data_IF_999045878551
#
_entry.id   IF_999045878551
#
_cell.length_a   1.000
_cell.length_b   1.000
_cell.length_c   1.000
_cell.angle_alpha   90.00
_cell.angle_beta   90.00
_cell.angle_gamma   90.00
#
_symmetry.space_group_name_H-M   'P 1'
#
loop_
_entity.id
_entity.type
_entity.pdbx_description
1 polymer ?
#
# COMPACT_ATOMS: atom_id res chain seq x y z
N UNK A 1 4.45 12.41 6.81
CA UNK A 1 3.55 11.93 6.04
C UNK A 1 2.50 12.88 5.48
N UNK A 2 2.06 14.00 6.23
CA UNK A 2 1.19 15.28 5.92
C UNK A 2 2.03 16.19 4.73
N UNK A 3 3.37 15.77 4.58
CA UNK A 3 4.57 16.50 3.75
C UNK A 3 4.10 15.95 2.49
N UNK A 4 4.02 14.78 2.83
CA UNK A 4 3.71 13.88 1.48
C UNK A 4 2.70 13.63 0.96
N UNK A 5 1.33 13.78 1.54
CA UNK A 5 0.14 13.50 1.09
C UNK A 5 -0.55 14.87 0.54
N UNK A 6 -0.34 15.76 1.74
CA UNK A 6 -1.08 17.17 1.60
C UNK A 6 -0.22 18.43 0.77
N UNK A 7 -0.80 18.82 -0.15
CA UNK A 7 -0.35 19.87 -1.67
C UNK A 7 0.46 21.45 -0.73
N UNK A 8 -0.73 21.44 0.03
CA UNK A 8 -0.26 22.60 0.92
C UNK A 8 0.81 23.26 2.27
N UNK A 9 0.90 21.19 2.56
CA UNK A 9 2.04 21.25 3.75
C UNK A 9 3.46 20.79 2.75
N UNK A 10 2.97 20.08 1.64
CA UNK A 10 4.51 19.22 0.54
C UNK A 10 4.97 20.48 0.22
N UNK A 11 4.51 21.94 -0.57
CA UNK A 11 4.89 23.21 -0.89
C UNK A 11 5.82 23.98 -0.34
N UNK A 12 5.29 23.56 1.53
CA UNK A 12 5.75 24.49 2.70
C UNK A 12 6.81 23.81 3.08
N UNK A 13 6.80 22.38 3.31
CA UNK A 13 7.94 21.82 3.94
C UNK A 13 8.88 21.18 3.15
N UNK A 14 8.84 21.01 1.57
CA UNK A 14 9.48 20.30 0.57
C UNK A 14 9.53 20.79 -0.66
N UNK A 15 9.89 22.37 -1.00
CA UNK A 15 8.88 23.09 -2.01
C UNK A 15 9.54 22.77 -3.70
N UNK A 16 11.05 21.88 -3.34
CA UNK A 16 11.69 21.08 -4.78
C UNK A 16 11.21 19.97 -4.74
N UNK A 17 10.94 19.22 -3.75
CA UNK A 17 10.04 17.69 -4.05
C UNK A 17 9.69 17.58 -5.75
N UNK A 18 10.37 16.83 -6.31
CA UNK A 18 8.80 16.06 -6.98
C UNK A 18 7.99 15.13 -7.03
N UNK A 19 7.79 14.66 -5.38
CA UNK A 19 6.76 14.00 -4.86
C UNK A 19 5.96 14.34 -3.51
N UNK A 20 6.43 15.65 -2.90
CA UNK A 20 5.59 15.88 -1.97
C UNK A 20 4.21 16.87 -2.25
N UNK A 21 3.69 16.32 -1.44
CA UNK A 21 1.82 16.56 -1.08
C UNK A 21 1.07 16.22 -2.46
N UNK A 22 1.65 15.01 -2.95
CA UNK A 22 1.30 14.21 -4.61
C UNK A 22 1.72 12.83 -4.34
N UNK A 23 2.27 11.97 -3.13
CA UNK A 23 2.83 10.70 -2.80
C UNK A 23 1.25 9.86 -3.17
N UNK A 24 1.80 8.84 -3.85
CA UNK A 24 0.63 7.42 -4.22
C UNK A 24 1.09 6.69 -3.53
N UNK A 25 2.43 6.66 -3.41
CA UNK A 25 3.71 5.48 -2.73
C UNK A 25 3.97 5.96 -1.39
N UNK A 26 3.83 5.02 -0.10
CA UNK A 26 4.83 5.31 0.38
C UNK A 26 5.71 4.05 0.94
N UNK A 27 6.90 4.19 1.68
CA UNK A 27 8.15 3.91 1.79
C UNK A 27 8.20 3.88 3.31
N UNK A 28 7.79 2.89 4.23
CA UNK A 28 7.88 2.90 5.54
C UNK A 28 9.09 2.44 6.04
N UNK A 29 9.84 2.94 7.16
CA UNK A 29 11.37 2.51 7.66
C UNK A 29 11.55 1.31 8.19
N UNK A 30 10.25 1.00 8.75
CA UNK A 30 10.47 -0.87 9.00
C UNK A 30 8.78 -1.27 9.55
N UNK A 31 8.63 -2.30 9.49
CA UNK A 31 7.70 -2.97 9.53
C UNK A 31 7.10 -2.56 10.57
N UNK A 32 7.24 -2.20 11.67
CA UNK A 32 6.10 -1.90 12.71
C UNK A 32 5.38 -0.28 12.38
N UNK A 33 6.56 0.04 11.97
CA UNK A 33 5.63 2.08 11.03
C UNK A 33 4.64 1.65 10.12
N UNK A 34 5.09 0.21 9.07
CA UNK A 34 4.40 -0.39 8.46
C UNK A 34 3.13 0.07 8.66
N UNK A 35 3.15 -1.57 9.62
CA UNK A 35 2.13 -2.27 10.11
C UNK A 35 0.99 -1.11 11.44
N UNK A 36 1.35 -0.54 11.60
CA UNK A 36 0.53 0.59 12.55
C UNK A 36 -0.30 1.45 11.74
N UNK A 37 0.54 1.92 10.31
CA UNK A 37 0.11 3.03 9.68
C UNK A 37 -0.94 2.33 9.12
N UNK A 38 -0.76 1.29 8.15
CA UNK A 38 -1.72 0.94 7.58
C UNK A 38 -3.28 0.35 8.07
N UNK A 39 -3.24 -0.18 9.01
CA UNK A 39 -4.06 -0.36 9.92
C UNK A 39 -4.27 0.89 10.52
N UNK A 40 -4.07 1.77 11.34
CA UNK A 40 -4.97 2.97 11.46
C UNK A 40 -5.43 3.55 10.17
N UNK A 41 -4.99 3.63 8.93
CA UNK A 41 -5.74 4.18 8.12
C UNK A 41 -6.69 3.70 7.44
N UNK A 42 -6.87 2.38 7.59
CA UNK A 42 -7.92 1.16 7.08
C UNK A 42 -9.03 1.80 8.32
N UNK A 43 -8.84 1.60 9.81
CA UNK A 43 -9.73 2.22 10.90
C UNK A 43 -10.34 3.30 10.49
N UNK A 44 -9.34 4.22 10.58
CA UNK A 44 -9.86 5.58 10.60
C UNK A 44 -10.82 6.12 9.58
N UNK A 45 -10.37 5.63 7.98
CA UNK A 45 -10.35 6.20 7.29
C UNK A 45 -11.86 5.60 6.39
N UNK A 46 -12.24 4.46 6.67
CA UNK A 46 -12.83 3.78 6.38
C UNK A 46 -12.62 2.93 4.92
N UNK A 47 -11.16 2.99 4.59
CA UNK A 47 -10.13 2.73 3.86
C UNK A 47 -10.29 1.39 3.40
N UNK A 48 -10.25 1.01 2.10
CA UNK A 48 -10.35 -0.48 1.55
C UNK A 48 -9.10 -1.02 1.55
N UNK A 49 -8.61 -1.95 2.29
CA UNK A 49 -6.79 -2.48 2.10
C UNK A 49 -6.95 -4.05 1.83
N UNK A 50 -6.36 -4.09 0.73
CA UNK A 50 -6.15 -5.10 0.10
C UNK A 50 -4.77 -5.68 0.19
N UNK A 51 -4.37 -7.10 0.52
CA UNK A 51 -3.41 -7.67 1.07
C UNK A 51 -2.94 -8.15 1.97
N UNK A 52 -2.25 -8.92 2.22
CA UNK A 52 -0.36 -8.32 2.06
C UNK A 52 -0.56 -9.07 0.54
N UNK A 53 0.01 -8.23 -0.49
CA UNK A 53 0.73 -8.21 -1.84
C UNK A 53 2.12 -8.71 -1.57
N UNK A 54 2.64 -10.03 -2.17
CA UNK A 54 4.23 -9.72 -2.21
C UNK A 54 4.81 -9.51 -3.57
N UNK A 55 6.00 -8.85 -3.22
CA UNK A 55 6.50 -8.41 -4.27
C UNK A 55 8.15 -9.11 -4.90
N UNK A 56 8.80 -8.88 -5.91
CA UNK A 56 10.09 -9.32 -6.66
C UNK A 56 10.56 -10.66 -6.07
N UNK A 57 9.44 -11.52 -6.18
CA UNK A 57 9.39 -12.93 -6.71
C UNK A 57 9.24 -12.89 -8.03
N UNK A 58 10.48 -13.81 -8.58
CA UNK A 58 10.57 -14.75 -9.76
C UNK A 58 9.40 -14.98 -11.07
N UNK A 59 8.15 -16.04 -9.71
CA UNK A 59 6.23 -16.12 -10.73
C UNK A 59 5.73 -15.48 -9.38
N UNK A 60 4.59 -15.02 -9.37
CA UNK A 60 3.94 -14.47 -8.05
C UNK A 60 3.47 -15.69 -7.26
N UNK A 61 3.61 -15.44 -5.86
CA UNK A 61 2.97 -16.39 -5.02
C UNK A 61 2.52 -15.36 -4.16
N UNK A 62 1.16 -15.34 -3.69
CA UNK A 62 0.41 -14.32 -2.39
C UNK A 62 0.14 -14.89 -1.31
N UNK A 63 -0.42 -15.07 -0.20
CA UNK A 63 -0.41 -15.67 1.33
C UNK A 63 -1.56 -14.47 1.36
N UNK A 64 -2.88 -15.68 1.54
CA UNK A 64 -4.13 -15.01 2.55
C UNK A 64 -4.12 -15.62 3.96
N UNK A 65 -4.75 -14.40 5.03
CA UNK A 65 -5.15 -14.44 6.16
C UNK A 65 -5.72 -15.63 6.09
N UNK A 66 -5.81 -16.38 7.39
CA UNK A 66 -6.33 -17.64 7.81
C UNK A 66 -7.93 -17.05 7.91
N UNK A 67 -8.45 -16.03 7.73
CA UNK A 67 -9.34 -15.18 8.23
C UNK A 67 -10.16 -14.60 6.81
N UNK A 68 -9.60 -14.62 5.52
CA UNK A 68 -9.65 -14.19 4.20
C UNK A 68 -11.38 -14.20 4.15
N UNK A 69 -12.30 -13.57 3.41
CA UNK A 69 -13.04 -13.32 2.56
C UNK A 69 -13.24 -13.83 1.28
N UNK A 70 -14.55 -14.59 0.63
CA UNK A 70 -14.23 -14.96 -0.73
C UNK A 70 -14.04 -13.72 -1.51
N UNK A 71 -14.56 -12.66 -1.28
CA UNK A 71 -13.71 -10.85 -2.05
C UNK A 71 -12.25 -11.23 -1.63
N UNK A 72 -11.35 -11.00 -0.96
CA UNK A 72 -10.34 -11.37 -0.76
C UNK A 72 -9.57 -12.04 -1.45
N UNK A 73 -9.98 -13.34 -1.56
CA UNK A 73 -9.69 -14.79 -2.52
C UNK A 73 -9.76 -14.21 -3.71
N UNK A 74 -10.87 -13.77 -3.84
CA UNK A 74 -10.78 -13.05 -5.78
C UNK A 74 -10.03 -12.09 -6.12
N UNK A 75 -10.11 -11.14 -5.04
CA UNK A 75 -8.74 -9.65 -5.63
C UNK A 75 -7.67 -10.68 -5.54
N UNK A 76 -7.09 -11.39 -4.76
CA UNK A 76 -5.63 -11.67 -4.57
C UNK A 76 -5.51 -12.36 -5.72
N UNK A 77 -5.90 -13.34 -6.01
CA UNK A 77 -6.34 -14.30 -7.76
C UNK A 77 -5.87 -12.91 -8.90
N UNK A 78 -6.69 -12.37 -8.98
CA UNK A 78 -6.67 -10.90 -10.08
C UNK A 78 -5.34 -10.06 -9.61
N UNK A 79 -4.83 -9.94 -8.59
CA UNK A 79 -3.40 -9.50 -8.32
C UNK A 79 -2.63 -10.14 -8.90
N UNK A 80 -2.72 -11.37 -8.62
CA UNK A 80 -1.75 -12.50 -8.62
C UNK A 80 -1.47 -13.10 -10.37
N UNK A 81 -2.80 -12.70 -10.81
CA UNK A 81 -2.61 -13.36 -12.26
C UNK A 81 -1.89 -11.32 -13.61
N UNK A 82 -2.12 -10.30 -12.65
CA UNK A 82 -1.76 -9.57 -13.18
C UNK A 82 -0.40 -9.41 -13.10
N UNK A 83 0.28 -9.75 -11.73
CA UNK A 83 1.60 -9.68 -11.24
C UNK A 83 2.66 -11.00 -12.79
N UNK A 84 1.82 -12.26 -12.61
CA UNK A 84 2.24 -12.98 -13.42
C UNK A 84 2.65 -12.59 -15.37
N UNK A 85 1.48 -11.62 -15.47
CA UNK A 85 1.40 -10.89 -17.03
C UNK A 85 2.47 -9.57 -17.19
N UNK A 86 3.46 -9.51 -15.77
CA UNK A 86 4.39 -8.49 -16.02
C UNK A 86 5.57 -9.46 -15.07
N UNK A 87 5.78 -10.39 -14.93
CA UNK A 87 6.47 -10.89 -14.57
C UNK A 87 7.73 -11.67 -15.54
#
# INVERSE_FOLDING_TARGET
YDAAAVESVGKQKAPNSPVAGQASVFIFPDLNTGNTTYKAVQRSANAISMGPVLQGMRKPVNDLSRGALVDDIVYTIAITAVQAAHS
#
